data_IF_429786347007
#
_entry.id   IF_429786347007
#
_cell.length_a   1.000
_cell.length_b   1.000
_cell.length_c   1.000
_cell.angle_alpha   90.00
_cell.angle_beta   90.00
_cell.angle_gamma   90.00
#
_symmetry.space_group_name_H-M   'P 1'
#
loop_
_entity.id
_entity.type
_entity.pdbx_description
1 polymer ?
#
# COMPACT_ATOMS: atom_id res chain seq x y z
N UNK A 1 -22.86 11.85 17.32
CA UNK A 1 -23.35 12.64 16.84
C UNK A 1 -24.04 12.45 15.48
N UNK A 2 -25.26 12.47 15.54
CA UNK A 2 -25.97 12.04 14.19
C UNK A 2 -26.42 13.63 13.63
N UNK A 3 -25.77 13.73 12.44
CA UNK A 3 -25.64 15.49 12.09
C UNK A 3 -26.12 15.19 10.66
N UNK A 4 -27.33 15.30 10.07
CA UNK A 4 -27.62 14.96 9.06
C UNK A 4 -27.11 16.08 7.84
N UNK A 5 -26.45 15.16 6.80
CA UNK A 5 -25.37 16.54 5.81
C UNK A 5 -25.98 17.85 5.09
N UNK A 6 -27.55 17.26 4.78
CA UNK A 6 -28.37 18.50 3.80
C UNK A 6 -28.49 19.52 5.19
N UNK A 7 -28.60 19.82 6.12
CA UNK A 7 -28.31 21.19 7.03
C UNK A 7 -27.10 21.33 6.78
N UNK A 8 -26.06 20.84 6.61
CA UNK A 8 -24.02 20.98 7.05
C UNK A 8 -23.88 22.04 5.09
N UNK A 9 -24.32 21.44 3.66
CA UNK A 9 -24.00 22.45 2.87
C UNK A 9 -25.23 23.22 2.48
N UNK A 10 -26.43 23.42 3.19
CA UNK A 10 -26.89 24.83 3.33
C UNK A 10 -26.72 25.84 4.27
N UNK A 11 -25.48 26.16 4.76
CA UNK A 11 -25.29 26.33 5.87
C UNK A 11 -23.96 27.33 5.97
N UNK A 12 -23.24 27.06 4.32
CA UNK A 12 -21.92 27.29 4.18
C UNK A 12 -22.23 28.69 3.54
N UNK A 13 -23.33 29.15 3.50
CA UNK A 13 -24.00 30.16 2.42
C UNK A 13 -24.78 31.06 3.65
N UNK A 14 -24.96 31.16 4.50
CA UNK A 14 -25.85 31.74 5.22
C UNK A 14 -25.56 31.50 7.14
N UNK A 15 -24.81 32.40 7.47
CA UNK A 15 -24.96 32.95 9.03
C UNK A 15 -24.19 33.46 9.53
N UNK A 16 -23.76 34.88 9.66
CA UNK A 16 -22.24 35.45 10.03
C UNK A 16 -23.19 35.94 11.64
N UNK A 17 -23.65 35.38 12.22
CA UNK A 17 -23.02 35.74 14.03
C UNK A 17 -22.53 35.67 15.08
N UNK A 18 -21.81 36.06 15.38
CA UNK A 18 -20.77 35.84 16.43
C UNK A 18 -20.75 35.10 17.76
N UNK A 19 -22.24 34.76 17.84
CA UNK A 19 -22.49 34.27 19.33
C UNK A 19 -22.78 32.67 19.11
N UNK A 20 -21.47 32.04 19.95
CA UNK A 20 -21.46 31.39 20.82
C UNK A 20 -22.90 30.27 21.07
N UNK A 21 -23.24 29.29 20.17
CA UNK A 21 -24.79 28.76 20.49
C UNK A 21 -24.69 28.15 21.69
N UNK A 22 -26.12 28.08 22.12
CA UNK A 22 -26.47 27.57 23.40
C UNK A 22 -25.58 26.74 23.99
N UNK A 23 -25.60 25.51 23.08
CA UNK A 23 -25.55 24.06 22.92
C UNK A 23 -23.61 24.14 23.79
N UNK A 24 -23.09 25.19 23.28
CA UNK A 24 -21.65 25.29 23.57
C UNK A 24 -20.87 26.54 24.50
N UNK A 25 -21.79 27.11 25.33
CA UNK A 25 -21.88 27.69 26.06
C UNK A 25 -21.27 28.04 27.49
N UNK A 26 -21.16 26.41 27.51
CA UNK A 26 -19.99 25.89 28.98
C UNK A 26 -18.79 25.14 28.17
N UNK A 27 -18.61 26.08 26.76
CA UNK A 27 -16.96 25.70 26.41
C UNK A 27 -16.05 26.57 25.56
N UNK A 28 -16.38 27.73 26.47
CA UNK A 28 -15.91 28.87 25.21
C UNK A 28 -14.13 28.62 25.16
N UNK A 29 -13.25 27.59 25.83
CA UNK A 29 -12.22 27.24 25.55
C UNK A 29 -11.78 26.26 24.47
N UNK A 30 -12.95 25.73 24.18
CA UNK A 30 -12.76 24.57 22.92
C UNK A 30 -14.04 25.10 21.96
N UNK A 31 -14.43 25.62 21.36
CA UNK A 31 -15.46 26.19 20.98
C UNK A 31 -14.34 27.01 19.77
N UNK A 32 -14.57 26.91 18.18
CA UNK A 32 -13.68 27.35 17.40
C UNK A 32 -14.78 28.55 16.74
N UNK A 33 -14.63 29.71 16.59
CA UNK A 33 -16.09 30.72 16.21
C UNK A 33 -15.71 30.65 14.40
N UNK A 34 -16.74 30.20 13.84
CA UNK A 34 -16.74 30.29 12.65
C UNK A 34 -16.55 28.71 11.72
N UNK A 35 -16.14 28.01 12.75
CA UNK A 35 -15.70 26.49 12.44
C UNK A 35 -16.97 25.07 12.88
N UNK A 36 -17.23 25.72 13.88
CA UNK A 36 -18.37 24.60 14.69
C UNK A 36 -19.22 25.01 15.12
N UNK A 37 -19.60 26.05 14.08
CA UNK A 37 -21.30 26.49 14.54
C UNK A 37 -22.26 25.67 14.00
N UNK A 38 -21.92 24.78 12.82
CA UNK A 38 -22.77 23.59 12.29
C UNK A 38 -22.55 22.48 12.90
N UNK A 39 -22.35 22.38 13.96
CA UNK A 39 -22.29 21.59 14.82
C UNK A 39 -23.58 21.50 15.99
N UNK A 40 -23.81 23.05 15.96
CA UNK A 40 -24.74 23.30 17.28
C UNK A 40 -26.29 22.72 16.73
N UNK A 41 -26.72 22.30 15.56
CA UNK A 41 -27.96 21.64 15.00
C UNK A 41 -28.43 20.23 15.35
N UNK A 42 -26.81 19.44 15.66
CA UNK A 42 -26.63 17.99 15.56
C UNK A 42 -27.34 17.26 16.88
N UNK A 43 -28.36 16.22 17.07
CA UNK A 43 -29.43 15.75 17.98
C UNK A 43 -28.07 15.22 18.84
N UNK A 44 -28.24 15.10 20.40
CA UNK A 44 -27.07 14.83 20.89
C UNK A 44 -27.90 13.33 21.19
N UNK A 45 -28.00 12.33 21.41
CA UNK A 45 -28.67 11.06 21.35
C UNK A 45 -27.62 10.40 22.71
N UNK A 46 -26.60 10.42 23.13
CA UNK A 46 -25.96 9.25 24.14
C UNK A 46 -25.47 10.06 25.20
N UNK A 47 -26.73 10.98 25.93
CA UNK A 47 -26.03 11.56 27.06
C UNK A 47 -24.43 12.43 27.73
N UNK A 48 -23.68 12.15 26.59
CA UNK A 48 -22.31 12.87 26.37
C UNK A 48 -22.34 14.62 26.59
N UNK A 49 -21.54 14.99 27.01
CA UNK A 49 -21.74 16.46 27.09
C UNK A 49 -21.41 16.81 25.86
N UNK A 50 -21.75 18.16 25.30
CA UNK A 50 -21.63 18.30 24.00
C UNK A 50 -20.04 19.19 24.18
N UNK A 51 -19.66 19.76 25.28
CA UNK A 51 -18.02 19.97 24.81
C UNK A 51 -16.88 19.08 24.80
N UNK A 52 -17.36 17.59 25.81
CA UNK A 52 -16.16 16.64 25.33
C UNK A 52 -16.50 15.99 24.10
N UNK A 53 -17.52 15.95 23.31
CA UNK A 53 -18.26 15.85 21.53
C UNK A 53 -16.97 16.24 21.00
N UNK A 54 -17.11 17.92 21.34
CA UNK A 54 -16.63 19.06 20.22
C UNK A 54 -14.94 18.75 21.14
N UNK A 55 -14.57 18.64 21.89
CA UNK A 55 -13.15 17.87 22.19
C UNK A 55 -12.32 16.68 21.27
N UNK A 56 -13.27 15.51 21.50
CA UNK A 56 -12.76 14.43 20.83
C UNK A 56 -12.82 14.61 19.02
N UNK A 57 -13.73 15.68 18.72
CA UNK A 57 -14.19 15.70 17.29
C UNK A 57 -12.99 16.22 16.85
N UNK A 58 -11.96 17.82 17.85
CA UNK A 58 -10.95 18.94 17.49
C UNK A 58 -9.57 17.58 17.05
N UNK A 59 -9.36 16.82 18.62
CA UNK A 59 -8.37 16.07 18.62
C UNK A 59 -8.27 15.35 17.53
N UNK A 60 -9.61 14.93 16.58
CA UNK A 60 -9.44 13.18 15.72
C UNK A 60 -8.96 14.22 14.53
N UNK A 61 -9.53 15.31 14.15
CA UNK A 61 -9.64 15.83 13.15
C UNK A 61 -7.71 16.74 13.17
N UNK A 62 -7.70 16.86 14.21
CA UNK A 62 -5.92 17.15 14.22
C UNK A 62 -5.21 15.95 14.08
N UNK A 63 -5.95 14.60 14.64
CA UNK A 63 -5.00 13.78 14.48
C UNK A 63 -5.06 13.31 12.78
N UNK A 64 -5.97 13.44 12.38
CA UNK A 64 -6.26 13.41 10.63
C UNK A 64 -5.18 13.94 10.18
N UNK A 65 -5.15 15.14 10.61
CA UNK A 65 -4.52 16.39 9.74
C UNK A 65 -2.73 15.86 9.57
N UNK A 66 -2.31 15.64 11.30
CA UNK A 66 -0.90 15.37 11.46
C UNK A 66 -0.34 14.03 10.84
N UNK A 67 -1.31 13.16 11.60
CA UNK A 67 -1.10 11.53 11.78
C UNK A 67 -1.39 11.19 10.39
N UNK A 68 -2.26 11.61 9.38
CA UNK A 68 -3.00 10.95 8.10
C UNK A 68 -2.52 11.82 6.87
N UNK A 69 -2.10 13.14 6.82
CA UNK A 69 -1.72 13.77 5.43
C UNK A 69 -0.23 14.47 6.03
N UNK A 70 0.11 15.12 6.74
CA UNK A 70 1.48 15.14 7.13
C UNK A 70 2.70 14.16 7.24
N UNK A 71 2.18 13.38 7.74
CA UNK A 71 2.85 12.48 8.36
C UNK A 71 3.70 11.73 6.53
N UNK A 72 2.36 11.12 6.48
CA UNK A 72 2.49 10.47 4.10
C UNK A 72 3.45 11.51 3.72
N UNK A 73 2.93 12.59 3.90
CA UNK A 73 3.68 13.60 2.72
C UNK A 73 5.12 13.71 3.01
N UNK A 74 5.70 13.68 4.27
CA UNK A 74 7.14 13.29 4.66
C UNK A 74 7.73 12.13 4.27
N UNK A 75 6.95 11.56 4.27
CA UNK A 75 7.50 10.27 4.06
C UNK A 75 7.59 10.13 2.74
N UNK A 76 6.62 10.53 1.90
CA UNK A 76 6.92 10.15 0.30
C UNK A 76 7.91 10.85 -0.32
N UNK A 77 8.24 12.61 0.56
CA UNK A 77 9.22 13.39 -0.33
C UNK A 77 10.45 12.37 0.10
N UNK A 78 10.75 11.43 1.12
CA UNK A 78 11.67 11.32 1.60
C UNK A 78 12.26 9.88 0.27
N UNK A 79 10.74 9.09 0.58
CA UNK A 79 10.46 7.73 -0.25
C UNK A 79 10.65 8.16 -1.83
N UNK A 80 10.46 9.23 -2.38
CA UNK A 80 10.73 9.75 -3.77
C UNK A 80 12.49 9.72 -3.87
N UNK A 81 12.95 10.72 -3.27
CA UNK A 81 14.16 11.14 -3.19
C UNK A 81 15.51 9.91 -3.08
N UNK A 82 15.06 8.98 -2.32
CA UNK A 82 15.82 7.42 -1.96
C UNK A 82 15.30 6.54 -3.42
N UNK A 83 13.89 6.67 -3.26
CA UNK A 83 14.20 5.68 -4.87
C UNK A 83 14.42 6.74 -6.03
N UNK A 84 14.46 7.60 -6.59
CA UNK A 84 15.03 8.20 -7.66
C UNK A 84 16.85 7.65 -7.60
N UNK A 85 17.46 8.40 -6.25
CA UNK A 85 18.55 7.40 -6.09
C UNK A 85 19.13 6.05 -6.34
N UNK A 86 18.99 5.72 -6.03
CA UNK A 86 18.43 4.02 -5.74
C UNK A 86 18.23 3.90 -7.76
N UNK A 87 17.01 4.70 -7.98
CA UNK A 87 16.92 4.40 -9.72
C UNK A 87 18.61 4.55 -10.18
N UNK A 88 18.76 5.74 -10.05
CA UNK A 88 20.05 6.10 -10.76
C UNK A 88 21.22 5.34 -10.21
N UNK A 89 21.64 4.87 -9.37
CA UNK A 89 22.19 3.75 -9.28
C UNK A 89 22.44 2.91 -9.88
N UNK A 90 21.21 1.75 -9.79
CA UNK A 90 21.19 0.64 -10.75
C UNK A 90 20.95 0.84 -12.43
N UNK A 91 20.81 1.92 -12.72
CA UNK A 91 20.73 2.70 -13.93
C UNK A 91 22.19 2.22 -14.10
N UNK A 92 23.39 2.75 -13.87
CA UNK A 92 24.39 3.01 -13.56
C UNK A 92 25.26 1.50 -13.88
N UNK A 93 24.90 0.95 -12.83
CA UNK A 93 25.35 -0.37 -12.45
C UNK A 93 24.63 -1.27 -13.44
N UNK A 94 23.87 -1.29 -14.01
CA UNK A 94 22.97 -2.14 -15.38
C UNK A 94 23.50 -2.00 -16.53
N UNK A 95 24.30 -0.53 -16.84
CA UNK A 95 24.65 -0.44 -17.80
C UNK A 95 26.89 -0.83 -18.03
N UNK A 96 27.19 -1.46 -16.93
CA UNK A 96 28.42 -1.75 -16.64
C UNK A 96 28.56 -3.33 -16.35
N UNK A 97 27.39 -3.98 -15.88
CA UNK A 97 27.56 -5.58 -15.54
C UNK A 97 27.54 -6.10 -16.57
N UNK A 98 27.56 -7.19 -16.92
CA UNK A 98 27.26 -8.41 -17.32
C UNK A 98 25.80 -9.64 -17.39
N UNK A 99 25.68 -9.83 -18.49
CA UNK A 99 23.74 -10.28 -18.84
C UNK A 99 23.58 -11.08 -17.85
N UNK A 100 24.29 -12.01 -17.07
CA UNK A 100 23.84 -12.72 -16.00
C UNK A 100 22.80 -11.93 -14.54
N UNK A 101 23.54 -10.51 -14.40
CA UNK A 101 23.77 -9.82 -13.14
C UNK A 101 22.10 -8.58 -13.70
N UNK A 102 22.62 -8.71 -15.16
CA UNK A 102 21.75 -7.46 -15.55
C UNK A 102 20.29 -8.50 -15.56
N UNK A 103 20.21 -9.17 -15.60
CA UNK A 103 18.62 -10.00 -15.46
C UNK A 103 17.78 -9.64 -14.04
N UNK A 104 18.93 -9.29 -12.92
CA UNK A 104 18.07 -8.99 -11.79
C UNK A 104 18.07 -7.57 -11.75
N UNK A 105 18.88 -6.76 -12.27
CA UNK A 105 18.77 -5.72 -12.59
C UNK A 105 17.46 -4.93 -12.50
N UNK A 106 17.19 -5.79 -13.81
CA UNK A 106 15.72 -5.34 -14.75
C UNK A 106 14.85 -5.49 -13.47
N UNK A 107 13.96 -6.21 -12.65
CA UNK A 107 13.48 -6.51 -11.99
C UNK A 107 13.54 -5.62 -10.76
N UNK A 108 14.69 -4.71 -10.55
CA UNK A 108 14.80 -4.11 -8.99
C UNK A 108 14.63 -2.67 -10.15
N UNK A 109 15.07 -2.13 -11.02
CA UNK A 109 14.63 -1.17 -12.21
C UNK A 109 13.10 -1.10 -11.95
N UNK A 110 12.69 -2.12 -12.37
CA UNK A 110 11.16 -1.90 -12.64
C UNK A 110 9.85 -1.44 -11.28
N UNK A 111 10.52 -2.55 -10.52
CA UNK A 111 10.52 -2.02 -9.09
C UNK A 111 9.85 -0.46 -8.44
N UNK A 112 11.68 0.04 -9.09
CA UNK A 112 11.72 1.43 -8.50
C UNK A 112 10.51 2.82 -9.20
N UNK A 113 10.65 2.08 -10.68
CA UNK A 113 9.71 2.57 -11.49
C UNK A 113 8.40 2.90 -11.08
N UNK A 114 7.92 1.46 -10.45
CA UNK A 114 6.49 1.63 -10.10
C UNK A 114 6.45 2.31 -8.72
N UNK A 115 7.18 2.10 -8.35
CA UNK A 115 6.89 3.06 -6.68
C UNK A 115 7.14 4.33 -6.92
N UNK A 116 7.58 4.85 -7.53
CA UNK A 116 8.28 6.42 -7.97
C UNK A 116 6.62 6.73 -9.05
N UNK A 117 6.32 6.30 -9.97
CA UNK A 117 4.96 6.68 -10.64
C UNK A 117 3.84 6.53 -9.85
N UNK A 118 3.89 5.34 -8.34
CA UNK A 118 2.92 5.49 -7.15
C UNK A 118 2.59 6.58 -6.58
N UNK A 119 4.34 7.25 -6.09
CA UNK A 119 4.32 8.30 -5.21
C UNK A 119 3.74 9.56 -6.44
N UNK A 120 4.30 9.99 -7.65
CA UNK A 120 3.92 10.88 -8.08
C UNK A 120 2.57 10.97 -8.55
N UNK A 121 1.78 10.31 -8.49
CA UNK A 121 0.21 9.81 -8.68
C UNK A 121 -0.64 10.03 -7.63
N UNK A 122 0.15 9.92 -6.08
CA UNK A 122 -0.27 9.93 -4.69
C UNK A 122 -0.20 11.48 -4.45
N UNK A 123 0.57 12.47 -5.05
CA UNK A 123 0.75 13.61 -5.33
C UNK A 123 -0.43 14.22 -6.32
N UNK A 124 -0.54 14.17 -7.20
CA UNK A 124 -1.54 14.74 -8.17
C UNK A 124 -3.14 14.05 -7.14
N UNK A 125 -3.04 13.13 -6.62
CA UNK A 125 -4.65 12.63 -5.68
C UNK A 125 -4.55 13.81 -4.53
N UNK A 126 -3.62 14.24 -3.96
CA UNK A 126 -3.46 14.69 -2.50
C UNK A 126 -4.15 16.52 -3.10
N UNK A 127 -3.27 16.37 -4.67
CA UNK A 127 -3.62 17.96 -5.32
C UNK A 127 -5.05 18.11 -5.24
N UNK A 128 -5.61 16.97 -6.31
CA UNK A 128 -6.82 17.10 -6.79
C UNK A 128 -7.99 17.04 -5.27
N UNK A 129 -7.63 16.36 -4.23
CA UNK A 129 -8.18 16.17 -2.90
C UNK A 129 -8.48 17.89 -2.21
N UNK A 130 -7.19 18.37 -2.35
CA UNK A 130 -7.16 20.00 -1.79
C UNK A 130 -8.29 20.67 -2.83
N UNK A 131 -8.20 20.66 -3.68
CA UNK A 131 -9.23 21.26 -4.82
C UNK A 131 -10.60 21.17 -4.37
N UNK A 132 -10.91 19.85 -5.10
CA UNK A 132 -12.15 19.62 -5.02
C UNK A 132 -13.17 18.93 -4.11
N UNK A 133 -12.19 18.33 -2.78
CA UNK A 133 -12.74 17.08 -1.77
C UNK A 133 -12.38 15.48 -1.97
N UNK A 134 -12.43 14.79 -1.85
CA UNK A 134 -12.17 13.39 -1.83
C UNK A 134 -13.89 12.79 -2.32
N UNK A 135 -13.86 12.66 -3.71
CA UNK A 135 -14.80 11.95 -4.49
C UNK A 135 -14.52 10.77 -4.67
N UNK A 136 -15.70 10.54 -5.61
CA UNK A 136 -15.51 8.64 -5.76
C UNK A 136 -14.47 8.48 -7.17
N UNK A 137 -13.91 9.33 -7.84
CA UNK A 137 -12.77 9.55 -8.49
C UNK A 137 -11.56 9.39 -8.01
N UNK A 138 -10.73 9.83 -7.07
CA UNK A 138 -10.14 9.98 -6.57
C UNK A 138 -9.78 9.26 -5.50
N UNK A 139 -10.83 8.61 -5.34
CA UNK A 139 -10.63 7.45 -4.33
C UNK A 139 -10.55 5.88 -4.99
N UNK A 140 -11.18 5.93 -6.42
CA UNK A 140 -10.72 4.93 -7.51
C UNK A 140 -9.01 5.17 -7.74
N UNK A 141 -8.81 6.32 -8.07
CA UNK A 141 -7.40 6.27 -8.69
C UNK A 141 -6.51 6.26 -7.84
N UNK A 142 -6.72 6.43 -6.49
CA UNK A 142 -5.88 5.99 -5.43
C UNK A 142 -5.94 4.71 -4.95
N UNK A 143 -7.23 3.71 -5.21
CA UNK A 143 -7.00 2.18 -4.66
C UNK A 143 -6.48 1.41 -6.14
N UNK A 144 -6.90 1.77 -7.35
CA UNK A 144 -6.53 1.45 -8.25
C UNK A 144 -4.48 1.44 -8.67
N UNK A 145 -4.20 2.72 -8.14
CA UNK A 145 -2.69 2.80 -8.16
C UNK A 145 -1.54 2.33 -7.04
N UNK A 146 -2.37 2.47 -5.94
CA UNK A 146 -2.32 1.37 -4.62
C UNK A 146 -2.28 0.14 -4.70
N UNK A 147 -3.30 -0.58 -5.63
CA UNK A 147 -3.17 -2.23 -5.58
C UNK A 147 -2.06 -2.22 -7.12
N UNK A 148 -2.22 -1.72 -7.90
CA UNK A 148 -1.10 -1.74 -9.25
C UNK A 148 0.14 -1.78 -8.29
N UNK A 149 0.93 -0.83 -7.55
CA UNK A 149 2.14 -0.63 -6.81
C UNK A 149 2.27 -1.95 -6.06
N UNK A 150 1.39 -2.39 -5.07
CA UNK A 150 1.48 -3.41 -4.36
C UNK A 150 1.26 -5.04 -5.28
N UNK A 151 0.60 -5.08 -5.79
CA UNK A 151 0.86 -6.32 -7.04
C UNK A 151 1.70 -6.42 -7.73
N UNK A 152 2.40 -5.26 -8.33
CA UNK A 152 3.39 -5.08 -9.19
C UNK A 152 4.91 -5.16 -8.36
N UNK A 153 4.86 -4.23 -7.33
CA UNK A 153 5.83 -5.17 -6.27
C UNK A 153 5.97 -6.76 -5.82
N UNK A 154 4.48 -7.03 -5.53
CA UNK A 154 4.44 -8.65 -4.89
C UNK A 154 5.18 -9.52 -6.25
N UNK A 155 4.72 -9.24 -7.28
CA UNK A 155 4.56 -10.12 -8.40
C UNK A 155 6.17 -10.29 -8.88
N UNK A 156 7.47 -8.71 -8.58
CA UNK A 156 8.69 -8.56 -8.84
C UNK A 156 9.24 -9.27 -7.90
N UNK A 157 8.84 -9.70 -6.38
CA UNK A 157 9.31 -10.28 -5.16
C UNK A 157 9.33 -11.72 -5.96
N UNK A 158 8.31 -11.93 -6.21
CA UNK A 158 8.35 -13.81 -6.52
C UNK A 158 9.21 -14.23 -7.56
N UNK A 159 8.84 -13.48 -8.61
CA UNK A 159 9.92 -13.54 -9.35
C UNK A 159 11.46 -13.52 -8.99
N UNK A 160 11.64 -12.29 -8.77
CA UNK A 160 13.43 -12.36 -8.28
C UNK A 160 13.76 -13.18 -7.49
N UNK A 161 12.75 -14.13 -6.14
CA UNK A 161 13.24 -14.78 -5.47
C UNK A 161 13.21 -16.36 -5.89
N UNK A 162 12.69 -16.53 -7.31
CA UNK A 162 12.69 -17.70 -7.89
C UNK A 162 14.09 -17.47 -9.09
N UNK A 163 13.92 -16.57 -9.49
CA UNK A 163 15.24 -16.10 -10.47
C UNK A 163 16.36 -16.05 -9.16
N UNK A 164 16.71 -16.19 -8.06
CA UNK A 164 17.78 -15.75 -7.54
C UNK A 164 17.90 -17.68 -7.06
N UNK A 165 16.68 -18.11 -6.55
CA UNK A 165 16.49 -19.64 -6.42
C UNK A 165 17.27 -20.30 -7.80
N UNK A 166 16.75 -20.27 -8.75
CA UNK A 166 17.32 -20.88 -9.94
C UNK A 166 18.55 -20.66 -10.53
N UNK A 167 19.00 -19.49 -9.91
CA UNK A 167 20.68 -19.03 -10.07
C UNK A 167 21.52 -19.90 -8.79
N UNK A 168 21.33 -20.53 -7.58
CA UNK A 168 21.91 -20.72 -6.92
C UNK A 168 21.67 -22.30 -7.34
N UNK A 169 20.43 -23.12 -7.65
CA UNK A 169 20.38 -24.39 -7.47
C UNK A 169 20.70 -24.97 -8.63
N UNK A 170 20.68 -24.43 -9.70
CA UNK A 170 20.60 -24.75 -10.90
C UNK A 170 21.30 -23.76 -12.13
N UNK A 171 22.80 -23.10 -11.44
CA UNK A 171 23.85 -22.52 -12.43
C UNK A 171 23.71 -22.16 -13.83
N UNK A 172 23.52 -24.07 -14.37
CA UNK A 172 23.91 -24.41 -15.67
C UNK A 172 22.88 -23.99 -16.27
N UNK A 173 21.66 -24.32 -15.45
CA UNK A 173 20.09 -23.94 -16.89
C UNK A 173 20.16 -22.21 -16.47
N UNK A 174 20.34 -21.72 -15.19
CA UNK A 174 20.36 -20.32 -15.49
C UNK A 174 21.23 -19.44 -16.53
N UNK A 175 22.44 -20.39 -16.77
CA UNK A 175 23.02 -19.57 -17.45
C UNK A 175 22.87 -19.61 -18.98
N UNK A 176 22.75 -20.95 -19.41
CA UNK A 176 21.96 -21.68 -20.71
C UNK A 176 20.45 -21.26 -21.31
N UNK A 177 19.82 -21.50 -20.34
CA UNK A 177 17.90 -21.39 -20.49
C UNK A 177 17.55 -20.01 -20.48
N UNK A 178 17.76 -19.33 -19.19
CA UNK A 178 17.22 -18.08 -19.06
C UNK A 178 17.59 -17.08 -19.58
N UNK A 179 16.74 -16.50 -20.73
CA UNK A 179 17.53 -15.54 -21.65
C UNK A 179 16.66 -13.78 -21.19
N UNK A 180 17.17 -12.78 -21.32
CA UNK A 180 16.43 -11.51 -20.91
C UNK A 180 16.15 -11.01 -21.45
N UNK A 181 15.10 -11.67 -22.93
CA UNK A 181 14.17 -11.95 -23.17
C UNK A 181 12.75 -12.26 -22.32
N UNK A 182 13.04 -13.34 -21.78
CA UNK A 182 12.37 -13.79 -20.69
C UNK A 182 12.04 -13.25 -19.46
N UNK A 183 13.13 -12.36 -19.08
CA UNK A 183 13.01 -11.39 -17.68
C UNK A 183 11.60 -10.76 -18.25
N UNK A 184 12.35 -9.67 -19.36
CA UNK A 184 10.99 -8.82 -19.83
C UNK A 184 9.37 -8.88 -20.40
N UNK A 185 9.51 -10.29 -20.64
CA UNK A 185 8.21 -11.15 -20.92
C UNK A 185 7.57 -11.24 -19.46
N UNK A 186 8.37 -11.63 -18.48
CA UNK A 186 7.77 -12.03 -17.49
C UNK A 186 7.57 -10.37 -16.69
N UNK A 187 8.65 -9.46 -16.56
CA UNK A 187 7.87 -8.63 -16.24
C UNK A 187 6.55 -7.73 -16.88
N UNK A 188 6.35 -7.93 -18.24
CA UNK A 188 5.37 -7.41 -19.23
C UNK A 188 4.00 -8.31 -18.50
N UNK A 189 4.15 -9.56 -18.08
CA UNK A 189 2.71 -10.58 -17.49
C UNK A 189 2.52 -9.66 -16.03
N UNK A 190 3.70 -9.61 -15.73
CA UNK A 190 3.44 -8.92 -14.20
C UNK A 190 2.63 -7.96 -13.92
N UNK A 191 2.78 -7.02 -14.54
CA UNK A 191 2.05 -5.33 -14.93
C UNK A 191 1.06 -5.38 -15.75
N UNK A 192 0.41 -6.67 -16.85
CA UNK A 192 -0.39 -7.05 -17.06
C UNK A 192 -1.63 -7.02 -16.17
N UNK A 193 -1.36 -8.47 -15.49
CA UNK A 193 -1.71 -9.13 -14.51
C UNK A 193 -2.52 -7.99 -13.50
N UNK A 194 -1.35 -7.52 -13.05
CA UNK A 194 -1.28 -6.22 -11.66
C UNK A 194 -2.10 -5.59 -12.00
N UNK A 195 -2.29 -4.22 -13.43
CA UNK A 195 -3.13 -3.42 -13.98
C UNK A 195 -5.01 -4.31 -14.02
N UNK A 196 -4.98 -5.02 -14.39
CA UNK A 196 -6.48 -5.78 -14.68
C UNK A 196 -7.17 -6.07 -13.47
N UNK A 197 -6.11 -6.58 -12.39
CA UNK A 197 -6.64 -6.76 -11.16
C UNK A 197 -6.71 -5.49 -10.47
N UNK A 198 -5.97 -4.22 -10.67
CA UNK A 198 -6.14 -2.48 -9.98
C UNK A 198 -6.82 -2.11 -10.45
N UNK A 199 -7.54 -2.36 -11.58
CA UNK A 199 -8.61 -1.84 -12.44
C UNK A 199 -9.94 -2.40 -11.48
N UNK A 200 -10.22 -3.50 -11.23
CA UNK A 200 -11.31 -4.29 -10.59
C UNK A 200 -11.18 -3.66 -9.01
N UNK A 201 -9.81 -4.24 -8.45
CA UNK A 201 -9.91 -3.29 -7.34
C UNK A 201 -10.53 -2.09 -7.44
N UNK A 202 -9.60 -0.81 -8.02
CA UNK A 202 -10.01 0.11 -8.08
C UNK A 202 -11.71 0.53 -8.24
N UNK A 203 -12.17 0.24 -9.14
CA UNK A 203 -13.37 0.06 -9.67
C UNK A 203 -14.37 0.03 -8.39
N UNK A 204 -14.28 -1.12 -8.32
CA UNK A 204 -14.96 -1.80 -7.31
C UNK A 204 -14.60 -1.60 -6.00
N UNK A 205 -13.68 -1.24 -5.49
CA UNK A 205 -13.29 -1.08 -4.07
C UNK A 205 -13.80 0.74 -3.99
N UNK A 206 -13.98 1.38 -5.10
CA UNK A 206 -14.16 2.88 -4.65
C UNK A 206 -15.78 3.08 -4.11
N UNK A 207 -16.79 2.02 -4.51
CA UNK A 207 -18.14 1.75 -4.28
C UNK A 207 -18.04 1.37 -2.78
N UNK A 208 -16.95 0.86 -2.19
CA UNK A 208 -17.10 0.78 -0.75
C UNK A 208 -17.19 1.93 -0.09
N UNK A 209 -16.80 2.89 -0.19
CA UNK A 209 -16.33 4.16 0.00
C UNK A 209 -17.06 5.22 -0.50
N UNK A 210 -17.81 5.71 -1.25
CA UNK A 210 -18.86 6.01 -2.11
C UNK A 210 -19.68 5.56 -3.10
N UNK A 211 -20.87 4.89 -2.39
CA UNK A 211 -21.79 4.31 -3.17
C UNK A 211 -23.08 4.99 -3.71
N UNK A 212 -23.02 6.21 -2.97
CA UNK A 212 -24.01 7.30 -3.70
C UNK A 212 -23.55 7.93 -5.11
N UNK A 213 -22.43 8.34 -5.19
CA UNK A 213 -21.64 8.93 -6.45
C UNK A 213 -21.18 7.65 -7.33
N UNK A 214 -21.03 6.38 -6.73
CA UNK A 214 -20.92 5.22 -7.91
C UNK A 214 -21.78 5.36 -9.35
N UNK A 215 -21.28 4.66 -10.29
CA UNK A 215 -22.22 4.46 -11.26
C UNK A 215 -22.41 3.19 -11.20
N UNK A 216 -22.64 2.37 -10.32
CA UNK A 216 -23.21 1.09 -9.82
C UNK A 216 -24.00 1.36 -8.57
N UNK A 217 -25.20 1.47 -8.37
CA UNK A 217 -26.02 1.44 -7.42
C UNK A 217 -26.02 0.36 -6.61
N UNK A 218 -25.18 0.07 -5.75
CA UNK A 218 -24.65 -1.34 -4.67
C UNK A 218 -25.52 -1.02 -3.91
N UNK A 219 -25.88 -2.04 -2.69
CA UNK A 219 -26.70 -2.11 -1.79
C UNK A 219 -25.96 -3.01 -1.05
N UNK A 220 -25.34 -2.25 0.36
CA UNK A 220 -25.02 -3.08 1.42
C UNK A 220 -24.74 -4.63 1.44
N UNK A 221 -26.34 -5.27 1.73
CA UNK A 221 -26.25 -6.80 1.60
C UNK A 221 -25.96 -7.32 0.46
N UNK A 222 -26.24 -6.71 -0.47
CA UNK A 222 -26.50 -7.52 -1.61
C UNK A 222 -24.60 -7.62 -2.56
N UNK A 223 -24.28 -6.27 -2.84
CA UNK A 223 -22.72 -6.15 -3.34
C UNK A 223 -22.07 -5.81 -2.80
N UNK A 224 -21.98 -4.85 -1.69
CA UNK A 224 -20.56 -3.92 -0.97
C UNK A 224 -19.96 -4.80 0.13
N UNK A 225 -20.87 -6.02 0.53
CA UNK A 225 -20.14 -7.11 1.14
C UNK A 225 -19.60 -7.86 0.82
N UNK A 226 -19.87 -9.00 0.06
CA UNK A 226 -19.35 -9.96 -0.20
C UNK A 226 -17.73 -9.04 -1.16
N UNK A 227 -18.35 -7.96 -2.31
CA UNK A 227 -17.38 -7.54 -2.75
C UNK A 227 -16.03 -6.92 -1.70
N UNK A 228 -16.20 -5.90 -0.20
CA UNK A 228 -14.81 -6.08 0.43
C UNK A 228 -14.76 -7.29 1.04
N UNK A 229 -15.59 -8.50 1.14
CA UNK A 229 -14.62 -9.88 1.77
C UNK A 229 -13.87 -10.19 0.44
N UNK A 230 -14.34 -10.06 -0.79
CA UNK A 230 -13.50 -10.97 -1.87
C UNK A 230 -12.14 -10.14 -2.14
N UNK A 231 -12.21 -8.65 -1.80
CA UNK A 231 -10.75 -7.53 -1.85
C UNK A 231 -9.97 -8.56 -0.59
N UNK A 232 -10.55 -8.37 0.52
CA UNK A 232 -9.60 -8.60 2.02
C UNK A 232 -8.60 -9.92 1.68
N UNK A 233 -9.81 -11.24 1.05
CA UNK A 233 -9.13 -12.24 0.92
C UNK A 233 -8.08 -12.34 -0.62
N UNK A 234 -8.68 -11.79 -1.75
CA UNK A 234 -7.40 -11.49 -2.48
C UNK A 234 -6.48 -11.05 -1.77
N UNK A 235 -6.11 -10.07 -1.36
CA UNK A 235 -4.95 -9.13 -0.48
C UNK A 235 -4.03 -10.19 0.23
N UNK A 236 -5.31 -10.93 1.32
CA UNK A 236 -4.48 -11.83 1.90
C UNK A 236 -3.89 -12.98 1.43
N UNK A 237 -4.38 -13.04 0.66
CA UNK A 237 -3.49 -14.60 -0.26
C UNK A 237 -2.62 -13.92 -0.99
N UNK A 238 -2.71 -12.62 -1.69
CA UNK A 238 -1.57 -12.69 -2.19
C UNK A 238 -0.63 -12.48 -1.25
N UNK A 239 -0.39 -11.43 -0.61
CA UNK A 239 0.52 -11.04 0.40
C UNK A 239 1.05 -12.54 1.39
N UNK A 240 -0.04 -13.48 1.49
CA UNK A 240 0.82 -15.13 2.01
C UNK A 240 1.54 -15.72 1.03
N UNK A 241 0.76 -15.51 0.07
CA UNK A 241 1.59 -16.54 -1.22
C UNK A 241 2.93 -16.06 -1.72
N UNK A 242 3.57 -14.59 -1.39
CA UNK A 242 5.00 -14.09 -1.09
C UNK A 242 5.74 -14.86 0.06
N UNK A 243 5.08 -14.71 1.05
CA UNK A 243 5.74 -14.91 2.42
C UNK A 243 5.97 -16.74 2.09
N UNK A 244 4.82 -17.39 2.14
CA UNK A 244 4.58 -18.54 1.63
C UNK A 244 6.08 -19.18 0.54
N UNK A 245 5.74 -18.85 -0.81
CA UNK A 245 6.92 -18.81 -1.59
C UNK A 245 8.54 -18.83 -0.63
N UNK A 246 8.63 -17.50 -0.54
CA UNK A 246 9.81 -16.57 0.13
C UNK A 246 10.16 -17.55 1.31
N UNK A 247 9.76 -17.98 1.79
CA UNK A 247 9.86 -19.55 3.26
C UNK A 247 10.40 -20.48 2.68
N UNK A 248 9.51 -21.10 1.52
CA UNK A 248 9.65 -22.21 0.79
C UNK A 248 11.32 -21.77 0.43
N UNK A 249 11.35 -21.13 -0.57
CA UNK A 249 12.67 -21.10 -1.05
C UNK A 249 14.08 -20.68 -0.30
N UNK A 250 13.68 -19.98 1.34
CA UNK A 250 14.93 -20.20 2.54
C UNK A 250 15.28 -21.25 3.12
N UNK A 251 14.05 -22.06 3.01
CA UNK A 251 14.18 -23.15 3.72
C UNK A 251 14.95 -24.50 2.97
N UNK A 252 14.24 -24.08 1.56
CA UNK A 252 14.72 -25.15 0.81
C UNK A 252 16.41 -24.96 0.16
N UNK A 253 16.73 -24.01 0.75
CA UNK A 253 18.30 -23.00 0.40
C UNK A 253 19.61 -23.94 1.82
N UNK A 254 18.20 -23.16 3.04
CA UNK A 254 18.95 -23.48 3.93
C UNK A 254 19.43 -25.28 4.12
N UNK A 255 18.69 -25.75 3.64
CA UNK A 255 19.27 -27.59 3.61
C UNK A 255 20.19 -27.85 2.14
N UNK A 256 20.00 -27.44 1.32
CA UNK A 256 21.31 -27.68 0.71
C UNK A 256 22.67 -26.93 0.78
N UNK A 257 22.81 -26.06 1.82
CA UNK A 257 24.31 -25.08 2.34
C UNK A 257 23.83 -26.31 3.54
N UNK A 258 23.21 -26.62 4.49
CA UNK A 258 23.71 -27.87 5.65
C UNK A 258 24.25 -29.00 4.91
N UNK A 259 23.40 -29.44 3.63
CA UNK A 259 23.85 -30.82 2.87
C UNK A 259 25.29 -30.58 2.13
N UNK A 260 25.87 -29.48 1.65
CA UNK A 260 26.78 -29.30 0.87
C UNK A 260 28.02 -29.01 2.47
N UNK A 261 27.65 -28.47 3.69
CA UNK A 261 28.74 -28.19 4.60
C UNK A 261 29.00 -29.57 4.84
N UNK A 262 28.22 -30.46 5.34
CA UNK A 262 28.12 -31.36 5.85
C UNK A 262 29.14 -32.57 5.07
N UNK A 263 29.46 -32.27 3.15
CA UNK A 263 30.50 -32.78 2.29
C UNK A 263 31.37 -32.43 2.26
N UNK A 264 31.31 -31.16 2.44
CA UNK A 264 32.44 -30.47 2.72
C UNK A 264 34.00 -30.74 3.83
N UNK A 265 33.39 -31.37 4.67
CA UNK A 265 34.43 -31.89 5.91
C UNK A 265 34.70 -32.88 5.66
N UNK A 266 34.78 -34.30 4.19
CA UNK A 266 35.77 -34.41 4.01
C UNK A 266 36.49 -35.07 2.50
N UNK A 267 36.45 -33.43 2.18
CA UNK A 267 37.30 -32.91 0.43
C UNK A 267 37.78 -32.09 0.66
N UNK A 268 39.47 -31.74 0.02
CA UNK A 268 39.96 -30.52 -0.17
C UNK A 268 39.65 -29.59 -1.45
N UNK A 269 39.42 -28.49 -0.90
CA UNK A 269 38.91 -27.45 -1.37
C UNK A 269 39.09 -26.84 -2.68
N UNK A 270 38.55 -26.27 -3.83
CA UNK A 270 38.33 -25.08 -4.28
C UNK A 270 38.07 -23.40 -4.23
N UNK A 271 39.09 -23.06 -3.62
CA UNK A 271 38.63 -21.38 -3.25
C UNK A 271 37.62 -20.76 -4.07
N UNK A 272 37.33 -21.04 -5.10
CA UNK A 272 36.45 -20.36 -6.42
C UNK A 272 34.53 -20.22 -5.82
N UNK A 273 34.65 -21.95 -5.50
CA UNK A 273 33.19 -22.29 -5.24
C UNK A 273 32.48 -21.54 -4.06
N UNK A 274 33.64 -21.27 -2.91
CA UNK A 274 33.20 -20.85 -1.86
C UNK A 274 32.82 -19.40 -1.68
N UNK A 275 33.68 -18.28 -2.56
CA UNK A 275 33.46 -16.88 -2.53
C UNK A 275 32.21 -16.61 -3.21
N UNK A 276 32.07 -17.45 -4.34
CA UNK A 276 31.00 -17.89 -5.59
C UNK A 276 29.35 -17.72 -4.91
N UNK A 277 29.62 -18.99 -3.91
CA UNK A 277 28.61 -19.35 -2.67
C UNK A 277 28.59 -18.37 -1.95
N UNK A 278 29.34 -17.55 -1.22
CA UNK A 278 29.33 -16.66 0.05
C UNK A 278 28.54 -15.18 -0.76
N UNK A 279 28.70 -14.87 -2.21
CA UNK A 279 28.46 -14.03 -2.59
C UNK A 279 26.95 -13.96 -3.14
N UNK A 280 25.98 -15.54 -3.52
CA UNK A 280 24.91 -15.47 -3.47
C UNK A 280 23.93 -15.26 -2.00
N UNK A 281 24.49 -15.85 -1.25
CA UNK A 281 24.57 -15.72 0.69
C UNK A 281 23.90 -14.69 0.93
N UNK A 282 24.82 -13.88 0.74
CA UNK A 282 24.64 -12.25 0.74
C UNK A 282 24.13 -11.28 0.33
N UNK A 283 23.96 -11.78 -1.05
CA UNK A 283 22.85 -11.20 -2.38
C UNK A 283 21.16 -12.09 -1.58
N UNK A 284 20.96 -12.93 -1.16
CA UNK A 284 19.67 -13.36 -0.84
C UNK A 284 19.65 -12.99 0.45
N UNK A 285 20.32 -12.41 1.68
CA UNK A 285 20.31 -11.99 2.84
C UNK A 285 19.87 -10.56 2.87
N UNK A 286 20.26 -9.66 1.87
CA UNK A 286 19.68 -8.71 1.37
C UNK A 286 17.98 -8.70 0.72
N UNK A 287 18.01 -9.38 0.01
CA UNK A 287 16.83 -9.85 -0.73
C UNK A 287 15.58 -9.87 0.76
N UNK A 288 15.86 -10.80 1.54
CA UNK A 288 15.12 -11.29 2.76
C UNK A 288 15.54 -9.78 3.47
N UNK A 289 16.06 -9.20 3.62
CA UNK A 289 16.02 -7.33 4.87
C UNK A 289 14.86 -7.04 3.80
N UNK A 290 14.63 -6.77 2.28
CA UNK A 290 14.11 -6.25 1.65
C UNK A 290 12.54 -6.55 2.11
N UNK A 291 12.74 -8.05 2.58
CA UNK A 291 10.97 -8.90 2.35
C UNK A 291 10.57 -8.90 3.19
N UNK A 292 11.52 -8.27 4.80
CA UNK A 292 11.17 -8.43 5.93
C UNK A 292 10.63 -7.01 6.06
N UNK A 293 11.15 -5.85 5.01
CA UNK A 293 10.70 -4.68 5.19
C UNK A 293 8.97 -5.02 4.54
N UNK A 294 9.17 -5.31 3.65
CA UNK A 294 7.92 -5.35 2.71
C UNK A 294 7.09 -6.48 3.73
N UNK A 295 7.63 -7.35 4.25
CA UNK A 295 6.28 -7.84 4.92
C UNK A 295 5.92 -6.58 6.41
N UNK A 296 7.00 -5.79 7.19
CA UNK A 296 6.68 -4.81 8.27
C UNK A 296 5.38 -3.89 7.77
N UNK A 297 6.13 -3.22 6.62
CA UNK A 297 5.14 -2.23 5.90
C UNK A 297 3.55 -2.43 5.54
N UNK A 298 3.08 -3.57 4.87
CA UNK A 298 2.25 -4.17 4.46
C UNK A 298 1.57 -4.56 5.47
N UNK A 299 1.85 -5.13 6.80
CA UNK A 299 1.41 -5.73 7.42
C UNK A 299 -0.03 -4.92 8.69
N UNK A 300 0.39 -3.59 8.81
CA UNK A 300 -0.89 -2.63 9.20
C UNK A 300 -1.68 -2.22 8.16
N UNK A 301 -1.53 -2.38 6.90
CA UNK A 301 -2.32 -2.34 5.50
C UNK A 301 -3.49 -3.48 5.74
N UNK A 302 -3.19 -4.66 6.06
CA UNK A 302 -4.03 -5.63 5.83
C UNK A 302 -4.72 -5.65 7.02
N UNK A 303 -4.52 -5.34 8.52
CA UNK A 303 -4.82 -5.30 9.75
C UNK A 303 -6.58 -4.03 9.79
N UNK A 304 -5.72 -2.88 8.94
CA UNK A 304 -6.95 -1.60 8.74
C UNK A 304 -7.92 -2.84 7.88
N UNK A 305 -7.39 -3.34 7.04
CA UNK A 305 -8.20 -3.51 5.66
C UNK A 305 -9.16 -4.86 6.14
N UNK A 306 -8.89 -5.22 7.44
CA UNK A 306 -9.46 -6.29 8.06
C UNK A 306 -10.40 -6.04 9.21
N UNK A 307 -10.00 -4.77 9.92
CA UNK A 307 -10.80 -4.22 11.01
C UNK A 307 -11.98 -3.48 10.43
N UNK A 308 -11.42 -2.30 9.09
CA UNK A 308 -12.63 -2.40 7.93
C UNK A 308 -13.67 -2.74 7.06
N UNK A 309 -13.00 -4.20 7.41
CA UNK A 309 -13.91 -4.98 6.75
C UNK A 309 -15.65 -5.61 8.02
N UNK A 310 -14.59 -6.09 9.41
CA UNK A 310 -15.64 -6.31 10.43
C UNK A 310 -16.43 -4.93 10.78
N UNK A 311 -15.75 -3.75 10.53
CA UNK A 311 -16.86 -2.16 10.46
C UNK A 311 -17.31 -1.71 9.68
N UNK A 312 -17.63 -2.35 8.52
CA UNK A 312 -18.16 -2.06 7.05
C UNK A 312 -19.38 -1.38 7.06
N UNK A 313 -19.89 -1.85 8.04
CA UNK A 313 -21.83 -0.62 8.65
C UNK A 313 -21.08 0.25 9.39
N UNK A 314 -19.95 0.60 9.39
CA UNK A 314 -19.71 2.20 10.35
C UNK A 314 -19.37 2.83 9.25
N UNK A 315 -18.59 2.81 8.24
CA UNK A 315 -17.65 3.31 7.12
C UNK A 315 -18.23 3.16 6.36
N UNK A 316 -19.36 2.71 5.58
CA UNK A 316 -20.27 3.17 4.41
C UNK A 316 -21.14 4.13 5.08
N UNK A 317 -21.56 4.13 6.30
CA UNK A 317 -22.43 5.60 6.72
C UNK A 317 -21.19 6.97 6.71
N UNK A 318 -19.67 6.49 6.85
CA UNK A 318 -19.27 7.98 6.76
C UNK A 318 -18.39 8.23 5.24
N UNK A 319 -19.04 7.45 3.81
CA UNK A 319 -18.93 7.53 2.62
C UNK A 319 -20.24 8.43 2.41
N UNK A 320 -21.30 8.73 2.97
CA UNK A 320 -22.47 8.78 2.63
C UNK A 320 -22.46 10.39 3.02
N UNK A 321 -21.23 10.77 4.19
CA UNK A 321 -21.39 12.31 4.57
C UNK A 321 -20.31 13.20 3.55
#
# INVERSE_FOLDING_TARGET
>A
LNCSVLHLLHLDTVYVNKTVPPVFHDCPGEFIPGKDEKYALCNITNGDSPCALLKEMHKAKEFRVYGLAVVPIVLSILAMILNITYLIIQLRIYLKEEESARKRYLFLISRSLSTIMALILFYVVIICWKSDGFAYASAMIFLLFGGLNFLSITGTYIALSILLYTAIVHPFYYQSEITIKHCYALIASIWLCSAIASICVGLWGATLFYPDSSPVHCTFRGCQKPLAIIIVIGLSISYGSVLCVYAALIVRLQLRLHRSNSSLTGGIKSDRNDERQLSHVRAMNRLGMNMVTFAVGTVPILIVCIVALVNLRSLSSLGMS
#
